data_IF_554262216942
#
_entry.id   IF_554262216942
#
_cell.length_a   1.000
_cell.length_b   1.000
_cell.length_c   1.000
_cell.angle_alpha   90.00
_cell.angle_beta   90.00
_cell.angle_gamma   90.00
#
_symmetry.space_group_name_H-M   'P 1'
#
loop_
_entity.id
_entity.type
_entity.pdbx_description
1 polymer ?
#
# COMPACT_ATOMS: atom_id res chain seq x y z
N UNK A 1 49.58 -25.95 -15.08
CA UNK A 1 48.06 -26.14 -14.74
C UNK A 1 46.45 -25.05 -15.79
N UNK A 2 47.19 -25.25 -17.21
CA UNK A 2 46.35 -24.42 -17.81
C UNK A 2 45.62 -25.23 -19.24
N UNK A 3 45.77 -26.16 -19.24
CA UNK A 3 45.50 -27.49 -20.18
C UNK A 3 44.06 -28.46 -19.75
N UNK A 4 43.51 -28.91 -18.85
CA UNK A 4 42.32 -29.71 -17.99
C UNK A 4 41.16 -29.13 -18.71
N UNK A 5 40.47 -27.50 -18.95
CA UNK A 5 39.51 -27.38 -18.74
C UNK A 5 38.80 -27.14 -20.36
N UNK A 6 39.42 -27.28 -21.08
CA UNK A 6 38.61 -27.53 -22.51
C UNK A 6 38.31 -28.24 -23.19
N UNK A 7 38.35 -29.72 -22.74
CA UNK A 7 37.80 -31.16 -22.75
C UNK A 7 36.32 -31.55 -22.06
N UNK A 8 36.14 -30.78 -21.01
CA UNK A 8 34.65 -30.91 -20.19
C UNK A 8 33.83 -30.58 -20.86
N UNK A 9 33.91 -29.63 -21.59
CA UNK A 9 32.97 -28.53 -22.21
C UNK A 9 32.48 -29.20 -23.85
N UNK A 10 32.76 -30.32 -24.07
CA UNK A 10 32.38 -30.97 -25.19
C UNK A 10 31.86 -32.48 -25.20
N UNK A 11 31.69 -32.87 -24.00
CA UNK A 11 30.78 -33.72 -23.53
C UNK A 11 29.51 -33.60 -23.53
N UNK A 12 29.47 -32.40 -23.15
CA UNK A 12 28.07 -31.89 -22.16
C UNK A 12 27.20 -31.92 -23.34
N UNK A 13 27.57 -31.04 -24.28
CA UNK A 13 26.84 -30.72 -25.64
C UNK A 13 26.10 -31.55 -26.44
N UNK A 14 26.96 -32.32 -26.64
CA UNK A 14 26.21 -33.61 -27.64
C UNK A 14 25.03 -34.75 -26.91
N UNK A 15 25.36 -35.06 -25.36
CA UNK A 15 23.90 -35.48 -24.85
C UNK A 15 22.94 -34.99 -24.93
N UNK A 16 22.87 -33.48 -24.28
CA UNK A 16 22.14 -33.17 -24.50
C UNK A 16 21.27 -32.28 -25.86
N UNK A 17 21.73 -32.65 -26.63
CA UNK A 17 20.92 -32.58 -28.27
C UNK A 17 20.43 -33.54 -28.61
N UNK A 18 20.59 -35.21 -28.32
CA UNK A 18 20.38 -36.31 -28.67
C UNK A 18 18.84 -36.55 -27.98
N UNK A 19 18.67 -35.99 -26.53
CA UNK A 19 17.92 -36.31 -25.51
C UNK A 19 16.74 -35.32 -26.06
N UNK A 20 17.09 -34.49 -26.86
CA UNK A 20 15.72 -33.27 -27.13
C UNK A 20 15.35 -33.98 -28.65
N UNK A 21 16.62 -34.28 -29.46
CA UNK A 21 15.99 -35.01 -31.10
C UNK A 21 15.37 -36.07 -30.53
N UNK A 22 15.56 -37.59 -29.99
CA UNK A 22 14.44 -38.37 -29.65
C UNK A 22 13.44 -37.97 -28.68
N UNK A 23 13.34 -37.05 -27.95
CA UNK A 23 12.11 -36.46 -27.64
C UNK A 23 10.93 -36.02 -28.53
N UNK A 24 11.61 -34.97 -29.62
CA UNK A 24 10.81 -34.62 -30.69
C UNK A 24 10.68 -35.91 -31.47
N UNK A 25 11.37 -36.82 -31.87
CA UNK A 25 11.03 -38.44 -32.70
C UNK A 25 9.82 -39.09 -32.06
N UNK A 26 9.61 -39.48 -30.92
CA UNK A 26 8.86 -40.09 -30.38
C UNK A 26 7.60 -39.63 -30.13
N UNK A 27 7.45 -38.40 -30.29
CA UNK A 27 6.05 -37.29 -30.25
C UNK A 27 5.29 -37.89 -31.72
N UNK A 28 5.59 -38.15 -33.00
CA UNK A 28 5.02 -38.28 -34.50
C UNK A 28 4.08 -39.01 -34.44
N UNK A 29 4.29 -39.80 -33.68
CA UNK A 29 3.18 -41.26 -34.00
C UNK A 29 1.95 -41.26 -33.09
N UNK A 30 1.63 -39.89 -31.94
CA UNK A 30 0.55 -39.95 -31.43
C UNK A 30 -0.34 -39.31 -32.52
N UNK A 31 -1.76 -39.75 -32.28
CA UNK A 31 -3.09 -39.53 -33.34
C UNK A 31 -3.32 -38.12 -32.89
N UNK A 32 -3.33 -37.41 -31.61
CA UNK A 32 -3.56 -35.68 -31.79
C UNK A 32 -2.26 -35.21 -31.92
N UNK A 33 -1.98 -35.18 -32.74
CA UNK A 33 -0.89 -34.05 -33.18
C UNK A 33 -1.48 -33.13 -34.53
N UNK A 34 -2.15 -33.38 -35.22
CA UNK A 34 -2.49 -33.40 -36.37
C UNK A 34 -3.97 -32.11 -35.33
N UNK A 35 -4.49 -32.43 -34.51
CA UNK A 35 -5.66 -31.15 -33.98
C UNK A 35 -4.70 -29.95 -33.58
N UNK A 36 -3.06 -29.78 -33.44
CA UNK A 36 -2.84 -28.73 -32.75
C UNK A 36 -2.05 -27.43 -33.63
N UNK A 37 -2.62 -28.00 -35.33
CA UNK A 37 -2.33 -26.84 -36.27
C UNK A 37 -3.14 -25.82 -37.24
N UNK A 38 -4.49 -26.12 -36.55
CA UNK A 38 -5.62 -25.14 -36.62
C UNK A 38 -5.79 -23.84 -36.28
N UNK A 39 -5.70 -22.82 -36.99
CA UNK A 39 -5.78 -21.91 -36.22
C UNK A 39 -7.44 -21.87 -35.70
N UNK A 40 -7.40 -20.80 -34.36
CA UNK A 40 -8.20 -21.42 -33.46
C UNK A 40 -10.05 -20.70 -33.93
N UNK A 41 -9.90 -19.56 -35.23
CA UNK A 41 -11.22 -19.49 -35.42
C UNK A 41 -11.43 -20.20 -36.55
N UNK A 42 -11.33 -21.43 -37.04
CA UNK A 42 -11.67 -22.27 -37.63
C UNK A 42 -11.98 -23.08 -37.11
N UNK A 43 -12.22 -23.50 -36.14
CA UNK A 43 -13.26 -24.43 -34.76
C UNK A 43 -14.55 -24.40 -35.12
N UNK A 44 -14.92 -24.99 -35.14
CA UNK A 44 -16.68 -25.03 -35.09
C UNK A 44 -16.71 -24.81 -33.31
N UNK A 45 -17.74 -23.86 -33.18
CA UNK A 45 -17.96 -23.20 -31.90
C UNK A 45 -18.55 -24.54 -31.02
N UNK A 46 -17.53 -24.72 -29.95
CA UNK A 46 -18.12 -25.88 -29.14
C UNK A 46 -19.63 -25.55 -28.30
N UNK A 47 -20.47 -26.52 -28.17
CA UNK A 47 -21.95 -26.64 -27.70
C UNK A 47 -21.67 -26.27 -26.15
N UNK A 48 -22.05 -24.90 -25.87
CA UNK A 48 -21.71 -24.33 -24.59
C UNK A 48 -23.19 -25.55 -24.04
N UNK A 49 -23.05 -26.43 -22.94
CA UNK A 49 -23.98 -26.71 -22.41
C UNK A 49 -25.07 -25.64 -21.51
N UNK A 50 -26.15 -25.47 -22.01
CA UNK A 50 -27.17 -24.57 -21.09
C UNK A 50 -27.54 -25.06 -19.98
N UNK A 51 -26.41 -25.02 -19.03
CA UNK A 51 -27.46 -25.54 -17.62
C UNK A 51 -28.23 -23.65 -17.32
N UNK A 52 -29.66 -24.00 -17.31
CA UNK A 52 -30.50 -22.81 -16.61
C UNK A 52 -30.27 -23.34 -15.21
N UNK A 53 -29.20 -22.63 -14.12
CA UNK A 53 -29.00 -22.11 -13.05
C UNK A 53 -30.63 -21.39 -12.49
N UNK A 54 -31.06 -21.78 -11.40
CA UNK A 54 -32.07 -20.99 -10.88
C UNK A 54 -31.25 -19.52 -10.16
N UNK A 55 -31.48 -18.83 -10.60
CA UNK A 55 -31.20 -17.16 -10.51
C UNK A 55 -31.68 -16.68 -9.05
N UNK A 56 -30.71 -17.28 -7.96
CA UNK A 56 -31.10 -16.75 -6.03
C UNK A 56 -30.99 -15.43 -6.11
N UNK A 57 -31.10 -14.45 -5.76
CA UNK A 57 -30.85 -13.20 -5.35
C UNK A 57 -29.84 -13.45 -4.61
N UNK A 58 -28.05 -12.90 -4.73
CA UNK A 58 -27.38 -12.92 -4.47
C UNK A 58 -27.65 -12.12 -2.73
N UNK A 59 -27.61 -12.69 -1.86
CA UNK A 59 -27.79 -12.49 -0.12
C UNK A 59 -26.03 -11.31 -0.48
N UNK A 60 -25.10 -11.35 -1.02
CA UNK A 60 -23.90 -10.72 -1.30
C UNK A 60 -23.68 -9.14 -1.57
N UNK A 61 -24.68 -8.83 -2.23
CA UNK A 61 -24.95 -6.96 -3.03
C UNK A 61 -26.13 -6.56 -1.97
N UNK A 62 -26.74 -7.19 -1.05
CA UNK A 62 -27.72 -6.73 0.19
C UNK A 62 -26.40 -6.32 1.61
N UNK A 63 -25.79 -7.69 1.90
CA UNK A 63 -24.67 -7.40 2.82
C UNK A 63 -23.61 -6.37 2.68
N UNK A 64 -22.97 -6.39 1.45
CA UNK A 64 -22.14 -5.11 1.41
C UNK A 64 -22.69 -3.41 1.23
N UNK A 65 -23.99 -3.35 1.10
CA UNK A 65 -24.71 -2.24 0.86
C UNK A 65 -24.64 -2.18 2.94
N UNK A 66 -24.74 -2.89 3.72
CA UNK A 66 -25.23 -2.61 5.14
C UNK A 66 -23.68 -3.00 5.68
N UNK A 67 -22.30 -3.34 5.18
CA UNK A 67 -21.27 -3.19 5.69
C UNK A 67 -20.55 -1.96 5.50
N UNK A 68 -21.00 -1.67 4.64
CA UNK A 68 -20.47 0.46 3.94
C UNK A 68 -21.15 1.12 4.38
N UNK A 69 -22.42 0.81 5.48
CA UNK A 69 -22.43 1.78 6.81
C UNK A 69 -21.94 1.15 8.29
N UNK A 70 -21.27 -0.04 8.36
CA UNK A 70 -20.66 0.07 10.09
C UNK A 70 -19.01 0.38 9.90
N UNK A 71 -18.39 0.02 8.22
CA UNK A 71 -16.95 0.39 8.44
C UNK A 71 -16.77 1.69 8.73
N UNK A 72 -15.62 2.20 9.83
CA UNK A 72 -14.83 3.27 10.37
C UNK A 72 -14.73 4.35 9.02
N UNK A 73 -15.60 5.52 8.93
CA UNK A 73 -15.73 6.37 8.24
C UNK A 73 -14.99 7.64 8.03
N UNK A 74 -13.37 6.96 8.76
CA UNK A 74 -12.50 7.73 8.42
C UNK A 74 -10.41 7.38 7.84
N UNK A 75 -10.98 6.16 6.44
CA UNK A 75 -10.23 5.81 5.72
C UNK A 75 -10.11 6.66 4.63
N UNK A 76 -11.10 8.24 4.29
CA UNK A 76 -10.83 8.84 3.44
C UNK A 76 -10.39 9.75 3.64
N UNK A 77 -9.92 10.52 4.53
CA UNK A 77 -8.84 11.59 4.24
C UNK A 77 -7.58 11.28 4.00
N UNK A 78 -7.17 10.43 4.42
CA UNK A 78 -5.68 9.74 4.20
C UNK A 78 -5.30 9.56 3.11
N UNK A 79 -5.43 9.31 1.83
CA UNK A 79 -5.50 9.27 0.87
C UNK A 79 -4.98 10.38 0.14
N UNK A 80 -5.99 11.43 0.30
CA UNK A 80 -5.67 13.13 0.27
C UNK A 80 -4.90 13.43 0.64
N UNK A 81 -4.67 13.28 1.93
CA UNK A 81 -3.67 13.74 3.29
C UNK A 81 -2.07 13.31 2.62
N UNK A 82 -2.24 11.90 2.55
CA UNK A 82 -0.87 11.53 2.25
C UNK A 82 0.07 11.87 0.69
N UNK A 83 -1.00 11.71 -0.36
CA UNK A 83 -0.66 11.39 -1.90
C UNK A 83 -1.17 12.48 -2.14
N UNK A 84 -1.38 14.27 -1.48
CA UNK A 84 -1.66 15.33 -2.32
C UNK A 84 -1.67 15.09 -3.74
N UNK A 85 -3.12 14.43 -4.27
CA UNK A 85 -3.39 13.76 -5.48
C UNK A 85 -3.54 15.12 -6.09
N UNK A 86 -3.25 15.02 -7.25
CA UNK A 86 -3.50 16.75 -8.16
C UNK A 86 -5.02 16.88 -8.34
N UNK A 87 -5.33 18.72 -8.26
CA UNK A 87 -6.82 18.39 -7.90
C UNK A 87 -7.76 18.05 -8.82
N UNK A 88 -7.08 17.73 -9.87
CA UNK A 88 -7.85 17.67 -11.28
C UNK A 88 -8.47 16.48 -11.64
N UNK A 89 -8.22 15.27 -10.28
CA UNK A 89 -8.36 13.94 -10.29
C UNK A 89 -9.28 13.48 -9.17
N UNK A 90 -10.72 12.78 -9.45
CA UNK A 90 -11.37 12.62 -8.74
C UNK A 90 -10.65 11.37 -7.10
N UNK A 91 -11.05 12.04 -6.08
CA UNK A 91 -10.09 11.05 -4.96
C UNK A 91 -10.88 9.04 -5.35
N UNK A 92 -10.16 8.87 -4.76
CA UNK A 92 -10.28 7.09 -5.09
C UNK A 92 -11.38 6.43 -4.55
N UNK A 93 -12.47 5.54 -4.90
CA UNK A 93 -13.33 5.16 -4.40
C UNK A 93 -13.27 4.52 -2.91
N UNK A 94 -14.15 4.88 -2.00
CA UNK A 94 -14.18 4.41 -0.49
C UNK A 94 -13.75 2.89 -0.26
N UNK A 95 -14.40 1.93 -1.14
CA UNK A 95 -14.51 0.58 -1.16
C UNK A 95 -12.77 0.34 -2.05
N UNK A 96 -12.65 0.77 -2.76
CA UNK A 96 -11.18 1.03 -3.42
C UNK A 96 -9.73 1.05 -2.49
N UNK A 97 -9.70 2.35 -1.63
CA UNK A 97 -9.31 2.66 -0.71
C UNK A 97 -9.41 1.33 0.61
N UNK A 98 -10.28 1.33 1.43
CA UNK A 98 -10.48 0.02 2.14
C UNK A 98 -9.67 -1.16 1.82
N UNK A 99 -9.53 -1.54 0.19
CA UNK A 99 -9.21 -2.58 -0.20
C UNK A 99 -7.83 -2.66 -0.48
N UNK A 100 -7.17 -1.20 -0.52
CA UNK A 100 -6.13 -1.51 -0.57
C UNK A 100 -5.37 -1.43 0.83
N UNK A 101 -6.27 -0.96 2.14
CA UNK A 101 -5.59 -0.55 3.22
C UNK A 101 -5.77 -2.34 4.36
N UNK A 102 -6.83 -2.89 3.65
CA UNK A 102 -7.44 -4.71 4.55
C UNK A 102 -5.97 -5.34 4.40
N UNK A 103 -5.30 -5.91 4.48
CA UNK A 103 -4.43 -6.65 4.41
C UNK A 103 -5.22 -8.11 4.85
N UNK A 104 -4.46 -9.65 4.31
CA UNK A 104 -5.01 -10.86 3.91
C UNK A 104 -5.28 -11.34 5.58
N UNK A 105 -4.23 -11.11 6.44
CA UNK A 105 -4.46 -11.17 7.97
C UNK A 105 -5.62 -10.52 9.16
N UNK A 106 -6.38 -9.57 8.17
CA UNK A 106 -7.08 -9.36 9.31
C UNK A 106 -8.29 -10.00 9.18
N UNK A 107 -9.33 -9.90 10.28
CA UNK A 107 -10.28 -10.46 10.53
C UNK A 107 -11.28 -10.38 9.78
N UNK A 108 -12.04 -9.66 9.03
CA UNK A 108 -12.71 -9.03 8.21
C UNK A 108 -12.15 -10.36 6.69
N UNK A 109 -11.33 -9.72 6.22
CA UNK A 109 -10.58 -10.42 5.07
C UNK A 109 -10.37 -11.93 5.36
N UNK A 110 -10.31 -12.46 6.67
CA UNK A 110 -10.21 -14.10 6.69
C UNK A 110 -11.29 -14.69 6.65
N UNK A 111 -12.34 -14.42 7.30
CA UNK A 111 -14.46 -14.74 7.51
C UNK A 111 -14.56 -14.54 5.88
N UNK A 112 -14.02 -13.34 4.78
CA UNK A 112 -14.27 -13.16 3.70
C UNK A 112 -15.56 -12.34 3.51
N UNK A 113 -15.80 -11.39 4.45
CA UNK A 113 -16.91 -10.26 5.05
C UNK A 113 -16.02 -8.92 3.78
N UNK A 114 -14.73 -8.85 4.21
CA UNK A 114 -14.03 -8.02 3.12
C UNK A 114 -13.32 -8.28 2.52
N UNK A 115 -12.94 -7.41 1.10
CA UNK A 115 -11.84 -7.71 0.17
C UNK A 115 -10.58 -7.76 0.74
N UNK A 116 -9.56 -7.99 0.42
CA UNK A 116 -8.08 -8.50 0.76
C UNK A 116 -7.04 -7.66 -0.41
N UNK A 117 -6.04 -6.98 0.25
CA UNK A 117 -5.49 -6.56 -0.55
C UNK A 117 -4.07 -7.24 -1.41
N UNK A 118 -4.26 -8.47 -1.66
CA UNK A 118 -3.79 -9.29 -2.23
C UNK A 118 -3.37 -9.37 -3.73
N UNK A 119 -4.30 -9.31 -4.19
CA UNK A 119 -4.10 -8.91 -6.02
C UNK A 119 -3.72 -7.53 -6.06
N UNK A 120 -3.74 -6.47 -5.13
CA UNK A 120 -3.51 -5.10 -5.71
C UNK A 120 -2.04 -5.05 -4.96
N UNK A 121 -1.70 -5.89 -4.18
CA UNK A 121 -0.11 -5.91 -3.68
C UNK A 121 0.93 -6.58 -4.72
N UNK A 122 0.05 -7.47 -5.26
CA UNK A 122 0.78 -8.33 -6.42
C UNK A 122 0.74 -7.52 -7.09
N UNK A 123 0.20 -6.89 -7.81
CA UNK A 123 0.56 -5.73 -9.20
C UNK A 123 1.39 -4.88 -9.04
N UNK A 124 1.02 -4.00 -7.89
CA UNK A 124 2.13 -2.85 -7.20
C UNK A 124 3.24 -3.57 -6.81
N UNK A 125 3.74 -4.55 -7.07
CA UNK A 125 4.80 -4.80 -6.49
C UNK A 125 6.06 -4.54 -8.00
N UNK A 126 5.19 -4.80 -8.91
CA UNK A 126 5.72 -5.17 -10.52
C UNK A 126 5.90 -3.98 -11.11
N UNK A 127 5.07 -2.74 -10.37
CA UNK A 127 4.90 -1.41 -10.70
C UNK A 127 6.21 -1.06 -10.15
N UNK A 128 6.11 -1.22 -8.47
CA UNK A 128 7.59 -0.86 -8.08
C UNK A 128 8.82 -1.28 -8.54
N UNK A 129 9.31 -2.64 -8.93
CA UNK A 129 9.96 -2.84 -9.72
C UNK A 129 10.64 -2.59 -11.47
N UNK A 130 9.16 -1.55 -11.67
CA UNK A 130 9.40 -1.21 -12.95
C UNK A 130 9.84 0.03 -12.60
N UNK A 131 9.03 0.93 -12.03
CA UNK A 131 9.72 2.60 -11.58
C UNK A 131 11.16 2.40 -10.93
N UNK A 132 11.60 1.58 -10.05
CA UNK A 132 12.78 1.53 -10.16
C UNK A 132 14.18 1.54 -10.67
N UNK A 133 14.09 0.62 -11.86
CA UNK A 133 14.00 -0.04 -13.06
C UNK A 133 14.62 1.65 -13.95
N UNK A 134 13.40 1.78 -13.88
CA UNK A 134 13.41 3.22 -14.99
C UNK A 134 14.34 4.10 -14.26
N UNK A 135 14.36 4.00 -13.54
CA UNK A 135 14.99 5.56 -12.50
C UNK A 135 16.42 5.12 -12.35
N UNK A 136 17.22 3.86 -12.28
CA UNK A 136 18.23 3.32 -12.48
C UNK A 136 18.72 3.19 -13.97
N UNK A 137 17.67 3.37 -15.18
CA UNK A 137 18.12 3.25 -16.43
C UNK A 137 18.29 4.81 -16.51
N UNK A 138 17.62 5.67 -16.11
CA UNK A 138 17.77 7.32 -16.56
C UNK A 138 18.99 7.74 -15.59
N UNK A 139 19.28 7.16 -14.38
CA UNK A 139 20.86 7.71 -14.04
C UNK A 139 22.04 7.20 -14.36
N UNK A 140 21.67 5.97 -15.18
CA UNK A 140 22.68 5.65 -15.77
C UNK A 140 22.89 6.22 -17.23
N UNK A 141 22.19 6.97 -17.86
CA UNK A 141 22.24 7.55 -18.76
C UNK A 141 23.35 8.99 -18.60
N UNK A 142 24.82 8.66 -19.55
CA UNK A 142 26.19 10.25 -19.24
C UNK A 142 24.99 11.37 -19.41
N UNK A 143 23.90 11.34 -20.18
CA UNK A 143 23.06 13.02 -20.49
C UNK A 143 22.73 13.57 -19.14
N UNK A 144 22.62 12.47 -18.07
CA UNK A 144 21.63 12.93 -16.73
C UNK A 144 22.67 13.01 -15.59
N UNK A 145 24.35 12.66 -15.85
CA UNK A 145 25.34 12.47 -14.95
C UNK A 145 25.23 14.00 -14.08
N UNK A 146 25.17 14.23 -12.62
CA UNK A 146 25.03 14.82 -11.42
C UNK A 146 26.97 15.00 -11.86
N UNK A 147 27.03 16.39 -11.78
CA UNK A 147 28.69 16.83 -11.81
C UNK A 147 29.24 16.11 -10.32
N UNK A 148 30.62 16.19 -11.25
CA UNK A 148 31.68 15.53 -9.81
C UNK A 148 31.29 13.43 -10.00
N UNK A 149 30.06 13.11 -10.71
CA UNK A 149 30.06 11.73 -10.21
C UNK A 149 30.74 11.15 -11.94
N UNK A 150 31.80 10.70 -11.40
CA UNK A 150 33.27 9.94 -12.13
C UNK A 150 32.39 8.67 -12.44
N UNK A 151 32.46 8.22 -13.88
CA UNK A 151 31.64 7.33 -14.59
C UNK A 151 32.49 5.41 -14.04
N UNK A 152 33.07 5.31 -13.15
CA UNK A 152 34.17 4.73 -12.84
C UNK A 152 33.38 3.56 -11.80
N UNK A 153 33.10 2.20 -12.42
CA UNK A 153 32.59 0.90 -11.54
C UNK A 153 31.80 1.60 -10.81
N UNK A 154 30.31 1.62 -11.22
CA UNK A 154 29.26 1.77 -10.44
C UNK A 154 28.54 0.68 -10.40
N UNK A 155 29.09 -0.46 -9.42
CA UNK A 155 28.72 -1.42 -8.33
C UNK A 155 27.12 -1.51 -8.38
N UNK A 156 26.01 -2.14 -8.54
CA UNK A 156 24.81 -1.82 -7.21
C UNK A 156 25.44 -2.45 -6.01
N UNK A 157 25.87 -2.49 -5.51
CA UNK A 157 26.08 -3.26 -4.26
C UNK A 157 25.46 -2.28 -3.28
N UNK A 158 24.68 -3.00 -2.21
CA UNK A 158 24.20 -2.01 -1.07
C UNK A 158 24.85 -3.04 0.12
N UNK A 159 25.49 -1.54 0.46
CA UNK A 159 26.43 -2.21 1.91
C UNK A 159 25.19 -2.15 2.96
N UNK A 160 25.38 -2.56 3.94
CA UNK A 160 24.66 -2.91 4.97
C UNK A 160 25.58 -1.92 6.30
N UNK A 161 24.80 -1.93 7.20
CA UNK A 161 25.58 -0.85 8.14
C UNK A 161 26.97 -1.42 8.82
N UNK A 162 26.61 -2.54 8.35
CA UNK A 162 27.71 -3.86 9.23
C UNK A 162 29.00 -3.89 8.28
N UNK A 163 29.12 -3.95 6.85
CA UNK A 163 29.65 -3.43 5.82
C UNK A 163 29.60 -4.61 5.17
N UNK A 164 28.18 -5.30 5.14
CA UNK A 164 28.28 -6.98 4.33
C UNK A 164 27.82 -6.31 3.08
N UNK A 165 28.25 -6.73 2.16
CA UNK A 165 27.84 -6.67 0.81
C UNK A 165 26.35 -7.78 0.22
N UNK A 166 25.25 -6.85 0.43
CA UNK A 166 23.91 -7.89 -0.14
C UNK A 166 24.27 -7.93 -1.39
N UNK A 167 23.99 -9.53 -1.47
CA UNK A 167 23.69 -9.85 -3.28
C UNK A 167 25.26 -10.22 -4.18
N UNK A 168 25.08 -10.46 -4.99
CA UNK A 168 25.96 -10.93 -5.82
C UNK A 168 26.34 -9.68 -6.60
N UNK A 169 25.94 -8.67 -6.56
CA UNK A 169 26.44 -7.46 -7.17
C UNK A 169 25.27 -7.24 -8.19
N UNK A 170 24.08 -7.79 -8.93
CA UNK A 170 23.81 -7.60 -9.76
C UNK A 170 22.22 -6.99 -9.62
N UNK A 171 21.93 -6.07 -10.71
CA UNK A 171 20.57 -5.47 -10.36
C UNK A 171 19.06 -6.03 -10.14
N UNK A 172 19.00 -7.00 -10.58
CA UNK A 172 17.99 -8.11 -9.80
C UNK A 172 17.73 -8.18 -8.55
N UNK A 173 18.90 -8.66 -7.37
CA UNK A 173 18.96 -8.83 -6.41
C UNK A 173 19.28 -7.11 -5.82
N UNK A 174 19.94 -6.35 -6.34
CA UNK A 174 19.73 -4.83 -5.84
C UNK A 174 18.35 -4.31 -5.64
N UNK A 175 17.45 -4.64 -6.89
CA UNK A 175 16.01 -4.71 -6.52
C UNK A 175 15.16 -5.05 -5.66
N UNK A 176 15.37 -6.45 -5.87
CA UNK A 176 15.00 -7.43 -4.80
C UNK A 176 14.82 -6.97 -2.93
N UNK A 177 16.16 -6.21 -2.75
CA UNK A 177 16.76 -5.73 -1.49
C UNK A 177 15.63 -4.79 -1.16
N UNK A 178 16.03 -4.02 -1.87
CA UNK A 178 15.63 -2.27 -2.22
C UNK A 178 14.13 -2.39 -1.89
N UNK A 179 13.42 -2.97 -2.58
CA UNK A 179 12.12 -3.41 -2.74
C UNK A 179 11.11 -4.54 -1.47
N UNK A 180 11.86 -5.11 -0.77
CA UNK A 180 11.30 -5.68 0.08
C UNK A 180 10.95 -5.53 1.08
N UNK A 181 9.24 -6.28 1.09
CA UNK A 181 8.07 -5.34 1.94
C UNK A 181 8.79 -4.83 3.26
N UNK A 182 9.87 -5.67 3.90
CA UNK A 182 10.13 -5.79 5.63
C UNK A 182 11.13 -3.67 5.31
N UNK A 183 11.70 -3.93 4.31
CA UNK A 183 12.48 -2.46 4.24
C UNK A 183 11.44 -1.30 3.39
N UNK A 184 10.39 -1.67 2.29
CA UNK A 184 9.79 -0.83 1.95
C UNK A 184 8.76 -0.61 3.30
N UNK A 185 8.30 -1.40 4.16
CA UNK A 185 7.55 -0.89 5.32
C UNK A 185 7.88 -0.32 6.44
N UNK A 186 9.40 -0.49 6.80
CA UNK A 186 10.53 0.02 7.50
C UNK A 186 10.19 1.53 7.13
N UNK A 187 11.10 1.83 6.14
CA UNK A 187 11.36 3.03 5.65
C UNK A 187 10.03 4.03 4.92
N UNK A 188 9.57 3.38 3.99
CA UNK A 188 8.19 4.06 3.30
C UNK A 188 7.00 3.94 3.97
N UNK A 189 6.62 2.58 4.70
CA UNK A 189 5.79 2.92 5.27
C UNK A 189 5.22 3.63 7.02
N UNK A 190 6.26 3.47 7.31
CA UNK A 190 6.77 4.54 8.81
C UNK A 190 6.30 5.66 8.66
N UNK A 191 7.14 6.14 7.65
CA UNK A 191 6.68 7.68 7.27
C UNK A 191 5.50 7.82 6.70
N UNK A 192 4.75 7.11 6.06
CA UNK A 192 3.29 7.21 6.04
C UNK A 192 2.23 7.29 6.65
N UNK A 193 3.01 6.90 7.87
CA UNK A 193 1.72 6.37 9.47
C UNK A 193 1.19 5.11 8.99
N UNK A 194 1.49 4.44 7.87
CA UNK A 194 0.41 3.39 7.21
C UNK A 194 0.09 2.59 8.68
N UNK A 195 0.59 2.80 9.90
CA UNK A 195 0.16 1.54 11.23
C UNK A 195 -1.51 2.23 11.51
N UNK A 196 -1.62 3.45 11.77
CA UNK A 196 -2.79 4.28 12.33
C UNK A 196 -3.89 3.77 11.08
N UNK A 197 -3.96 3.46 10.06
CA UNK A 197 -5.02 3.01 9.02
C UNK A 197 -4.96 1.81 8.68
N UNK A 198 -4.18 0.76 8.38
CA UNK A 198 -4.10 -0.63 7.83
C UNK A 198 -5.11 -1.52 8.76
N UNK A 199 -5.92 -1.96 8.03
CA UNK A 199 -6.46 -3.40 9.00
C UNK A 199 -5.78 -4.50 8.79
N UNK A 200 -5.12 -5.08 9.74
CA UNK A 200 -4.28 -6.29 10.25
C UNK A 200 -4.52 -6.92 11.29
N UNK A 201 -4.49 -7.98 11.54
CA UNK A 201 -4.16 -8.66 12.84
C UNK A 201 -2.71 -9.59 13.24
N UNK A 202 -2.18 -8.76 14.00
CA UNK A 202 -1.33 -9.39 14.41
C UNK A 202 -1.26 -11.08 14.82
N UNK A 203 -0.39 -11.57 14.76
CA UNK A 203 0.19 -12.98 15.37
C UNK A 203 0.29 -12.66 16.64
N UNK A 204 -1.01 -13.11 17.57
CA UNK A 204 -0.61 -13.20 19.09
C UNK A 204 -0.10 -14.51 19.07
N UNK A 205 0.47 -14.84 20.13
CA UNK A 205 1.51 -16.12 20.66
C UNK A 205 0.10 -16.44 21.85
N UNK A 206 0.08 -17.65 21.22
CA UNK A 206 -0.83 -18.11 22.08
C UNK A 206 -0.45 -18.30 23.31
N UNK A 207 0.62 -18.39 23.72
CA UNK A 207 1.63 -18.67 25.10
C UNK A 207 2.04 -17.48 26.09
N UNK A 208 1.59 -16.07 25.88
CA UNK A 208 2.79 -15.27 26.55
C UNK A 208 0.98 -14.32 26.91
N UNK A 209 1.10 -14.58 27.83
CA UNK A 209 0.01 -13.29 28.90
C UNK A 209 1.02 -12.82 29.68
N UNK A 210 1.98 -12.39 29.67
CA UNK A 210 3.20 -11.81 30.16
C UNK A 210 3.57 -10.57 29.04
N UNK A 211 3.76 -10.43 27.98
CA UNK A 211 4.57 -9.90 27.41
C UNK A 211 3.79 -8.40 27.25
N UNK A 212 4.84 -7.24 27.23
CA UNK A 212 4.18 -6.14 27.06
C UNK A 212 3.48 -5.63 25.83
N UNK A 213 2.47 -5.36 25.69
CA UNK A 213 1.61 -4.88 24.48
C UNK A 213 2.34 -4.29 23.50
N UNK A 214 3.19 -3.46 23.66
CA UNK A 214 4.58 -2.34 22.81
C UNK A 214 4.92 -3.29 22.14
N UNK A 215 5.51 -5.06 22.30
CA UNK A 215 6.61 -5.83 22.05
C UNK A 215 5.71 -6.70 21.07
N UNK A 216 4.37 -6.68 21.36
CA UNK A 216 3.46 -7.70 20.25
C UNK A 216 3.04 -7.59 19.41
N UNK A 217 2.98 -5.89 19.07
CA UNK A 217 2.36 -5.27 18.31
C UNK A 217 3.74 -5.11 17.12
N UNK A 218 4.84 -5.16 17.30
CA UNK A 218 5.78 -4.86 16.10
C UNK A 218 6.43 -6.53 15.51
N UNK A 219 6.35 -7.53 15.43
CA UNK A 219 6.46 -8.23 14.76
C UNK A 219 5.62 -8.77 13.66
N UNK A 220 6.46 -8.70 12.28
CA UNK A 220 5.91 -8.24 10.90
C UNK A 220 4.91 -7.14 10.81
N UNK A 221 4.82 -6.24 11.28
CA UNK A 221 4.40 -4.78 10.90
C UNK A 221 5.03 -4.08 9.99
N UNK A 222 6.27 -4.26 9.49
CA UNK A 222 6.85 -3.55 8.80
C UNK A 222 6.36 -4.48 7.22
N UNK A 223 6.77 -5.82 7.57
CA UNK A 223 6.18 -6.62 6.06
C UNK A 223 4.41 -6.62 6.15
N UNK A 224 3.77 -6.23 6.60
CA UNK A 224 2.45 -5.61 6.63
C UNK A 224 2.32 -4.32 5.97
N UNK A 225 2.84 -3.31 6.21
CA UNK A 225 3.17 -2.11 5.94
C UNK A 225 3.97 -2.35 4.16
N UNK A 226 4.51 -3.36 4.23
CA UNK A 226 5.21 -2.95 2.90
C UNK A 226 4.43 -3.34 1.55
N UNK A 227 3.66 -4.89 2.52
CA UNK A 227 2.56 -5.37 1.22
C UNK A 227 1.69 -3.98 1.01
N UNK A 228 1.16 -3.19 1.79
CA UNK A 228 0.04 -2.04 2.02
C UNK A 228 0.70 -1.49 0.62
N UNK A 229 1.99 -0.48 0.81
CA UNK A 229 2.48 -0.17 -0.44
C UNK A 229 2.27 -0.53 -1.53
N UNK A 230 2.46 -1.85 -1.80
CA UNK A 230 2.04 -2.73 -3.48
C UNK A 230 1.08 -2.69 -3.31
N UNK A 231 -0.03 -2.34 -2.67
CA UNK A 231 -1.38 -2.71 -3.02
C UNK A 231 -1.75 -1.14 -3.30
N UNK A 232 -1.38 -0.11 -2.56
CA UNK A 232 -1.42 1.19 -2.93
C UNK A 232 -1.29 1.65 -4.42
N UNK A 233 -0.16 1.34 -4.43
CA UNK A 233 0.54 1.16 -6.11
C UNK A 233 -0.58 0.38 -7.12
N UNK A 234 -1.08 -0.92 -6.84
CA UNK A 234 -1.98 -1.78 -7.60
C UNK A 234 -3.07 -1.05 -8.19
N UNK A 235 -3.59 -0.32 -6.67
CA UNK A 235 -5.22 0.56 -6.74
C UNK A 235 -4.55 1.45 -7.30
N UNK A 236 -3.99 2.13 -7.38
CA UNK A 236 -3.65 3.77 -7.77
C UNK A 236 -3.57 3.48 -9.59
N UNK A 237 -2.92 2.52 -9.54
CA UNK A 237 -2.85 2.67 -11.32
C UNK A 237 -3.72 1.38 -12.13
N UNK A 238 -4.81 0.75 -10.75
CA UNK A 238 -5.95 0.47 -11.69
C UNK A 238 -6.84 2.06 -11.91
N UNK A 239 -7.28 2.56 -11.16
CA UNK A 239 -7.72 4.11 -10.65
C UNK A 239 -7.47 4.88 -11.73
N UNK A 240 -5.87 5.42 -11.82
CA UNK A 240 -5.37 6.35 -12.98
C UNK A 240 -4.18 6.06 -13.54
N UNK A 241 -4.03 4.44 -13.22
CA UNK A 241 -2.83 4.62 -14.42
C UNK A 241 -1.57 4.21 -14.21
N UNK A 242 -0.25 4.00 -15.06
CA UNK A 242 0.86 4.06 -14.90
C UNK A 242 1.54 5.96 -14.43
N UNK A 243 0.89 6.73 -14.99
CA UNK A 243 1.85 8.18 -14.99
C UNK A 243 1.63 8.83 -13.60
N UNK A 244 0.38 8.02 -12.45
CA UNK A 244 0.17 8.37 -11.34
C UNK A 244 0.76 7.80 -10.47
N UNK A 245 1.29 6.71 -10.82
CA UNK A 245 1.83 5.42 -10.02
C UNK A 245 3.56 5.86 -9.79
N UNK A 246 4.01 6.45 -11.18
CA UNK A 246 5.52 7.14 -11.33
C UNK A 246 5.46 8.19 -10.65
N UNK A 247 4.25 8.84 -10.74
CA UNK A 247 4.74 9.91 -9.86
C UNK A 247 4.87 9.52 -8.19
N UNK A 248 3.99 9.24 -7.75
CA UNK A 248 4.10 8.96 -6.31
C UNK A 248 5.18 7.74 -6.29
N UNK A 249 5.90 6.97 -7.26
CA UNK A 249 7.11 6.59 -6.53
C UNK A 249 8.24 7.54 -6.68
N UNK A 250 8.74 8.76 -7.25
CA UNK A 250 9.54 9.41 -7.54
C UNK A 250 9.56 10.31 -6.65
N UNK A 251 8.18 10.88 -5.85
CA UNK A 251 7.93 12.17 -4.98
C UNK A 251 7.35 11.59 -3.29
N UNK A 252 7.15 10.74 -3.54
CA UNK A 252 6.51 9.85 -2.06
C UNK A 252 7.13 8.42 -1.65
N UNK A 253 7.89 7.78 -2.54
CA UNK A 253 8.76 6.49 -1.82
C UNK A 253 9.93 6.61 -2.14
N UNK A 254 10.63 6.77 -3.28
CA UNK A 254 11.94 6.91 -3.34
C UNK A 254 12.77 7.96 -2.40
N UNK A 255 12.21 9.38 -2.34
CA UNK A 255 13.07 10.04 -0.89
C UNK A 255 13.67 8.96 0.50
N UNK A 256 12.38 8.39 0.79
CA UNK A 256 12.23 7.49 1.73
C UNK A 256 13.20 6.32 1.49
N UNK A 257 13.41 5.72 0.79
CA UNK A 257 14.36 4.92 0.63
C UNK A 257 15.69 4.95 0.17
N UNK A 258 16.38 6.58 0.47
CA UNK A 258 17.33 7.02 0.34
C UNK A 258 18.38 6.99 1.60
N UNK A 259 18.01 6.02 2.76
CA UNK A 259 19.10 5.37 3.55
C UNK A 259 19.59 3.90 2.82
N UNK A 260 18.57 3.39 1.64
CA UNK A 260 19.12 2.12 1.89
C UNK A 260 19.26 1.93 0.02
N UNK A 261 19.52 3.32 -0.26
CA UNK A 261 20.44 3.34 -1.87
C UNK A 261 21.66 3.68 -1.48
N UNK A 262 22.32 2.99 -2.34
CA UNK A 262 23.91 3.50 -2.51
C UNK A 262 24.03 5.02 -2.73
N UNK A 263 24.95 5.45 -1.86
CA UNK A 263 25.34 6.82 -1.97
C UNK A 263 25.29 7.84 -3.57
N UNK A 264 26.21 6.90 -4.18
CA UNK A 264 25.83 7.93 -5.52
C UNK A 264 24.50 8.27 -6.01
N UNK A 265 23.21 7.29 -5.40
CA UNK A 265 22.51 8.01 -5.89
C UNK A 265 21.71 8.65 -5.58
N UNK A 266 21.91 8.89 -4.05
CA UNK A 266 21.87 10.09 -3.41
C UNK A 266 21.12 11.48 -4.16
N UNK A 267 22.21 11.84 -4.84
CA UNK A 267 22.26 13.13 -5.45
C UNK A 267 21.27 13.47 -6.50
N UNK A 268 20.83 12.47 -6.81
CA UNK A 268 19.54 12.03 -8.02
C UNK A 268 18.50 12.19 -7.23
N UNK A 269 18.51 11.49 -6.28
CA UNK A 269 17.24 11.78 -5.55
C UNK A 269 16.78 12.97 -4.58
N UNK A 270 17.99 14.07 -4.16
CA UNK A 270 17.85 15.30 -3.76
C UNK A 270 17.39 16.35 -5.14
N UNK A 271 17.91 15.94 -6.01
CA UNK A 271 17.50 16.95 -7.30
C UNK A 271 15.93 16.57 -7.31
N UNK A 272 15.58 15.16 -7.57
CA UNK A 272 14.03 14.85 -7.68
C UNK A 272 12.67 15.58 -6.75
N UNK A 273 13.68 15.64 -5.02
CA UNK A 273 12.60 15.77 -3.77
C UNK A 273 12.48 17.42 -4.38
N UNK A 274 13.87 18.23 -4.67
CA UNK A 274 14.28 19.51 -4.37
C UNK A 274 12.98 20.03 -5.93
N UNK A 275 12.65 19.63 -6.92
CA UNK A 275 11.83 19.50 -7.77
C UNK A 275 10.84 19.56 -7.29
N UNK A 276 10.16 18.24 -6.92
CA UNK A 276 8.80 18.46 -6.08
C UNK A 276 8.71 18.81 -5.49
N UNK A 277 9.72 19.90 -4.20
CA UNK A 277 9.21 20.77 -3.36
C UNK A 277 9.00 22.04 -4.31
N UNK A 278 9.62 22.39 -4.90
CA UNK A 278 9.70 23.49 -6.12
C UNK A 278 8.35 23.39 -6.71
N UNK A 279 7.21 23.02 -6.92
CA UNK A 279 6.06 22.30 -7.38
C UNK A 279 4.85 22.38 -6.53
N UNK A 280 5.51 22.15 -5.53
CA UNK A 280 4.51 22.20 -3.73
C UNK A 280 3.94 20.85 -3.77
N UNK A 281 4.43 20.06 -4.45
CA UNK A 281 3.86 18.50 -4.23
C UNK A 281 4.27 17.57 -2.90
N UNK A 282 5.30 18.27 -2.34
CA UNK A 282 5.17 17.93 -0.94
C UNK A 282 4.44 18.28 0.11
N UNK A 283 3.50 17.17 1.20
CA UNK A 283 3.21 18.00 2.24
C UNK A 283 4.77 18.11 3.04
N UNK A 284 5.15 19.49 3.43
CA UNK A 284 6.12 19.74 4.52
C UNK A 284 5.14 19.10 6.16
N UNK A 285 6.25 18.93 6.98
CA UNK A 285 5.91 18.20 8.50
C UNK A 285 4.93 19.21 8.85
N UNK A 286 5.56 21.05 8.63
CA UNK A 286 4.82 22.01 8.87
C UNK A 286 3.17 21.66 8.55
N UNK A 287 2.98 21.45 7.62
CA UNK A 287 1.50 21.45 6.94
C UNK A 287 0.80 20.47 7.54
N UNK A 288 1.35 19.26 7.82
CA UNK A 288 0.42 17.98 8.28
C UNK A 288 0.57 18.57 10.28
N UNK A 289 1.19 19.43 10.81
CA UNK A 289 1.36 19.58 11.81
C UNK A 289 -0.16 20.79 11.80
N UNK A 290 -0.02 21.83 11.19
CA UNK A 290 -1.10 22.80 10.82
C UNK A 290 -2.51 22.20 10.69
N UNK A 291 -2.59 21.29 10.03
CA UNK A 291 -3.82 20.55 9.60
C UNK A 291 -4.04 19.41 11.28
N UNK A 292 -3.21 19.13 11.81
CA UNK A 292 -3.15 18.50 13.01
C UNK A 292 -4.01 19.41 14.36
N UNK A 293 -3.25 21.21 14.18
CA UNK A 293 -3.85 21.86 14.68
C UNK A 293 -5.30 21.92 14.58
N UNK A 294 -5.48 22.46 13.45
CA UNK A 294 -6.79 23.22 13.11
C UNK A 294 -8.17 21.97 13.15
N UNK A 295 -7.47 20.68 13.39
CA UNK A 295 -8.49 19.26 13.29
C UNK A 295 -8.66 19.80 15.17
N UNK A 296 -7.73 19.78 15.98
CA UNK A 296 -8.08 19.85 17.34
C UNK A 296 -8.49 21.09 17.80
N UNK A 297 -8.22 22.13 16.82
CA UNK A 297 -9.05 23.68 17.14
C UNK A 297 -10.71 23.36 16.80
N UNK A 298 -11.40 22.92 15.67
CA UNK A 298 -11.58 22.32 15.27
C UNK A 298 -12.86 21.05 16.41
N UNK A 299 -12.32 20.35 17.01
CA UNK A 299 -13.03 19.36 18.15
C UNK A 299 -13.08 20.13 19.07
N UNK A 300 -12.22 21.44 20.04
CA UNK A 300 -12.24 21.81 20.81
C UNK A 300 -13.54 23.04 20.53
N UNK A 301 -13.57 23.19 19.28
CA UNK A 301 -14.88 24.52 19.28
C UNK A 301 -15.98 23.78 19.21
N UNK A 302 -15.77 22.52 18.71
CA UNK A 302 -17.43 21.57 18.99
C UNK A 302 -17.77 21.07 20.05
N UNK A 303 -16.92 20.75 21.41
CA UNK A 303 -16.98 20.67 22.82
C UNK A 303 -17.78 21.93 23.34
N UNK A 304 -17.03 22.90 22.71
CA UNK A 304 -17.67 24.05 23.28
C UNK A 304 -19.07 24.44 23.27
N UNK A 305 -19.32 24.44 21.71
CA UNK A 305 -20.78 24.45 21.46
C UNK A 305 -21.84 23.54 22.27
N UNK A 306 -21.26 22.31 22.35
CA UNK A 306 -21.75 21.33 22.80
C UNK A 306 -22.27 21.71 24.30
N UNK A 307 -21.26 22.49 24.90
CA UNK A 307 -21.32 22.66 26.38
C UNK A 307 -22.51 23.72 26.25
N UNK A 308 -22.07 24.96 25.48
CA UNK A 308 -22.70 26.12 25.45
C UNK A 308 -24.31 25.25 25.28
N UNK A 309 -24.89 24.51 24.53
CA UNK A 309 -26.19 24.01 24.44
C UNK A 309 -26.71 22.99 25.69
N UNK A 310 -25.86 22.04 26.46
CA UNK A 310 -25.78 21.76 27.31
C UNK A 310 -26.79 22.61 28.70
N UNK A 311 -25.23 24.17 28.44
CA UNK A 311 -26.40 24.74 29.70
C UNK A 311 -27.88 25.63 29.51
N UNK A 312 -28.10 25.49 27.38
CA UNK A 312 -29.13 26.20 27.60
C UNK A 312 -30.15 25.27 27.57
N UNK A 313 -30.02 23.79 27.52
CA UNK A 313 -31.03 22.94 28.48
C UNK A 313 -31.34 22.95 29.62
N UNK A 314 -30.03 23.08 30.42
CA UNK A 314 -30.62 23.32 31.87
C UNK A 314 -31.24 24.14 32.23
N UNK A 315 -30.87 25.50 31.82
CA UNK A 315 -31.94 26.64 31.55
C UNK A 315 -33.22 26.30 31.28
N UNK A 316 -33.51 26.27 30.16
CA UNK A 316 -34.69 25.99 29.80
C UNK A 316 -35.67 24.69 31.20
N UNK A 317 -35.02 23.93 31.31
CA UNK A 317 -35.71 22.65 32.08
C UNK A 317 -35.69 23.71 33.58
N UNK A 318 -35.04 24.37 33.62
CA UNK A 318 -34.80 25.17 35.06
C UNK A 318 -36.19 26.20 35.35
N UNK A 319 -36.80 26.92 34.24
CA UNK A 319 -37.61 27.61 33.63
C UNK A 319 -39.13 26.49 33.80
N UNK A 320 -38.78 25.66 32.85
CA UNK A 320 -40.15 24.99 32.77
C UNK A 320 -40.76 23.91 33.83
N UNK A 321 -39.47 23.55 35.11
CA UNK A 321 -39.50 23.60 36.50
C UNK A 321 -40.47 24.25 37.36
N UNK A 322 -39.78 25.41 37.20
CA UNK A 322 -40.53 26.64 37.74
C UNK A 322 -42.05 26.95 37.05
N UNK A 323 -42.56 26.95 35.93
CA UNK A 323 -43.83 26.87 35.43
C UNK A 323 -44.66 25.89 35.90
N UNK A 324 -44.25 24.56 36.19
CA UNK A 324 -45.07 23.63 36.43
C UNK A 324 -45.61 23.49 38.03
N UNK A 325 -44.71 24.19 38.96
CA UNK A 325 -45.05 24.15 40.49
C UNK A 325 -44.75 25.86 40.60
N UNK A 326 -45.88 26.86 40.60
CA UNK A 326 -46.09 28.15 40.40
C UNK A 326 -46.11 28.21 42.05
N UNK A 327 -46.64 27.25 43.31
CA UNK A 327 -47.51 27.58 44.26
C UNK A 327 -46.33 26.97 45.06
N UNK A 328 -44.40 26.46 44.63
CA UNK A 328 -43.68 25.97 46.15
C UNK A 328 -42.96 27.40 46.04
N UNK A 329 -42.89 28.36 44.81
CA UNK A 329 -42.07 29.64 44.62
C UNK A 329 -42.34 30.80 45.69
N UNK A 330 -43.60 30.83 45.79
CA UNK A 330 -44.19 32.21 46.92
C UNK A 330 -43.65 31.96 48.25
N UNK A 331 -43.20 30.55 48.75
CA UNK A 331 -43.18 30.56 50.12
C UNK A 331 -41.24 30.84 50.46
N UNK A 332 -40.57 31.10 49.09
CA UNK A 332 -39.10 31.02 49.28
C UNK A 332 -38.58 32.52 49.43
N UNK A 333 -39.33 33.59 48.88
CA UNK A 333 -38.70 34.86 49.24
C UNK A 333 -39.78 35.77 49.90
N UNK A 334 -40.05 35.19 50.93
CA UNK A 334 -41.14 35.93 52.10
C UNK A 334 -39.82 36.45 53.73
N UNK A 335 -38.76 35.59 53.11
CA UNK A 335 -37.75 35.66 54.70
C UNK A 335 -37.22 36.70 54.12
N UNK A 336 -37.14 38.25 54.24
CA UNK A 336 -36.30 39.03 54.43
C UNK A 336 -36.98 40.59 55.04
N UNK A 337 -37.14 40.57 55.75
CA UNK A 337 -37.19 41.73 57.04
C UNK A 337 -38.05 42.10 57.95
N UNK A 338 -36.89 42.04 58.88
CA UNK A 338 -36.90 42.28 60.36
C UNK A 338 -36.01 42.72 60.67
#
# INVERSE_FOLDING_TARGET
>A
MKFARKQVGKIYKSTLMDRLVQSVARNKDSPDWQRSQLPAHLLPPRPVPTTTYPTVPRPRQAALAQIAESSPKTSFPIMTTIFKLPPSLPPPSPDLVSHMLTHISSREARIGTAPNNRKLAFLGRRLLEMHLQMFLFHVRDPKNHLPGQVAEGRELVIKTEDGKTLGDGSEAQFMREVLDPRVLGQYVGSKWGLENYMEWSGKTPASSAVADPNIRVKRGVSTVRGNIIGSVFGGLSHAYGAPMTNRLFHIHTLPHLKPVLPGWLHGHVDVLQSRAERVGLFVTEDAVQREQQLLAERQTKKEQEIGVKKQAYREQDTIRSRRRNPAETEKADGVVNV
#
